data_IF_415572140343
#
_entry.id   IF_415572140343
#
_cell.length_a   1.000
_cell.length_b   1.000
_cell.length_c   1.000
_cell.angle_alpha   90.00
_cell.angle_beta   90.00
_cell.angle_gamma   90.00
#
_symmetry.space_group_name_H-M   'P 1'
#
loop_
_entity.id
_entity.type
_entity.pdbx_description
1 polymer ?
#
# COMPACT_ATOMS: atom_id res chain seq x y z
N UNK A 1 -10.63 -4.24 25.57
CA UNK A 1 -9.52 -4.89 24.48
C UNK A 1 -10.42 -5.78 23.39
N UNK A 2 -11.54 -6.48 23.76
CA UNK A 2 -12.67 -7.33 23.00
C UNK A 2 -12.93 -6.97 21.38
N UNK A 3 -14.22 -5.39 21.70
CA UNK A 3 -14.12 -4.79 21.25
C UNK A 3 -13.33 -4.00 19.94
N UNK A 4 -11.95 -3.61 20.75
CA UNK A 4 -10.83 -3.32 19.67
C UNK A 4 -10.25 -4.20 18.56
N UNK A 5 -10.52 -5.12 19.41
CA UNK A 5 -10.02 -5.98 18.33
C UNK A 5 -11.07 -6.58 16.91
N UNK A 6 -12.09 -6.90 17.79
CA UNK A 6 -13.49 -6.64 16.82
C UNK A 6 -13.36 -5.65 15.45
N UNK A 7 -13.20 -4.29 16.25
CA UNK A 7 -13.36 -3.22 15.30
C UNK A 7 -12.11 -3.21 13.97
N UNK A 8 -11.03 -3.66 14.55
CA UNK A 8 -9.72 -3.86 13.63
C UNK A 8 -9.77 -5.02 12.68
N UNK A 9 -10.34 -5.80 13.12
CA UNK A 9 -10.94 -7.08 12.10
C UNK A 9 -11.72 -6.65 11.40
N UNK A 10 -13.21 -5.84 11.87
CA UNK A 10 -13.93 -5.42 10.49
C UNK A 10 -13.44 -4.60 9.39
N UNK A 11 -12.18 -3.78 10.24
CA UNK A 11 -12.08 -2.42 9.49
C UNK A 11 -10.94 -3.42 8.10
N UNK A 12 -10.21 -4.02 8.94
CA UNK A 12 -8.94 -4.86 8.21
C UNK A 12 -9.69 -5.73 7.02
N UNK A 13 -11.01 -6.79 7.15
CA UNK A 13 -11.49 -7.41 6.38
C UNK A 13 -12.12 -5.95 5.21
N UNK A 14 -12.90 -5.37 5.74
CA UNK A 14 -13.35 -4.14 4.63
C UNK A 14 -12.29 -3.82 3.94
N UNK A 15 -11.20 -3.48 4.69
CA UNK A 15 -10.52 -2.69 3.61
C UNK A 15 -9.35 -3.40 2.64
N UNK A 16 -9.18 -4.82 3.18
CA UNK A 16 -8.69 -5.97 2.50
C UNK A 16 -9.67 -6.32 1.18
N UNK A 17 -10.66 -6.31 1.16
CA UNK A 17 -11.78 -6.79 0.12
C UNK A 17 -11.63 -5.60 -0.85
N UNK A 18 -11.50 -4.18 -0.26
CA UNK A 18 -11.44 -3.00 -1.15
C UNK A 18 -9.88 -2.99 -1.99
N UNK A 19 -9.14 -3.21 -1.03
CA UNK A 19 -7.44 -3.40 -1.85
C UNK A 19 -7.27 -4.47 -2.96
N UNK A 20 -8.09 -5.60 -3.05
CA UNK A 20 -8.81 -6.53 -3.56
C UNK A 20 -8.94 -5.85 -5.14
N UNK A 21 -10.20 -5.47 -4.28
CA UNK A 21 -10.98 -5.02 -6.22
C UNK A 21 -10.36 -3.66 -7.09
N UNK A 22 -9.29 -3.00 -5.97
CA UNK A 22 -8.80 -1.76 -6.95
C UNK A 22 -7.39 -2.49 -7.05
N UNK A 23 -7.03 -3.47 -6.83
CA UNK A 23 -6.14 -4.19 -6.99
C UNK A 23 -4.42 -3.40 -6.55
N UNK A 24 -4.51 -1.90 -5.70
CA UNK A 24 -3.41 -0.88 -5.17
C UNK A 24 -2.82 -1.43 -3.96
N UNK A 25 -2.78 -2.62 -3.44
CA UNK A 25 -2.30 -2.98 -1.92
C UNK A 25 -2.76 -2.46 -1.03
N UNK A 26 -4.44 -1.66 -1.24
CA UNK A 26 -4.85 -1.45 0.53
C UNK A 26 -4.38 -0.53 1.30
N UNK A 27 -3.11 -0.21 1.08
CA UNK A 27 -2.57 1.16 1.96
C UNK A 27 -3.14 1.95 1.56
N UNK A 28 -3.26 2.59 0.86
CA UNK A 28 -4.11 3.74 0.90
C UNK A 28 -5.63 4.11 1.62
N UNK A 29 -5.91 2.77 1.91
CA UNK A 29 -7.54 2.87 2.28
C UNK A 29 -6.98 2.28 4.12
N UNK A 30 -6.15 1.74 4.37
CA UNK A 30 -5.33 1.49 6.08
C UNK A 30 -5.06 2.52 6.50
N UNK A 31 -4.03 3.19 6.34
CA UNK A 31 -3.56 4.32 6.48
C UNK A 31 -4.56 5.24 7.30
N UNK A 32 -5.67 5.84 6.00
CA UNK A 32 -6.49 6.59 7.07
C UNK A 32 -7.47 6.46 8.38
N UNK A 33 -7.59 5.15 7.69
CA UNK A 33 -8.77 4.00 9.08
C UNK A 33 -7.59 4.14 10.39
N UNK A 34 -6.50 3.97 10.19
CA UNK A 34 -5.45 3.75 11.28
C UNK A 34 -5.47 4.95 11.91
N UNK A 35 -5.01 6.09 11.28
CA UNK A 35 -5.12 7.65 11.55
C UNK A 35 -6.27 7.79 12.80
N UNK A 36 -7.58 7.40 12.68
CA UNK A 36 -8.88 7.80 13.54
C UNK A 36 -8.74 6.63 14.20
N UNK A 37 -8.10 5.41 14.26
CA UNK A 37 -8.29 4.02 15.08
C UNK A 37 -7.30 4.52 16.18
N UNK A 38 -6.07 5.09 15.90
CA UNK A 38 -4.76 5.14 17.15
C UNK A 38 -5.32 5.43 18.13
N UNK A 39 -5.78 6.87 18.17
CA UNK A 39 -6.54 8.00 19.32
C UNK A 39 -7.23 7.38 20.06
N UNK A 40 -8.21 6.22 19.53
CA UNK A 40 -8.99 5.37 20.66
C UNK A 40 -8.25 4.21 21.07
N UNK A 41 -6.73 4.07 21.26
CA UNK A 41 -6.02 3.35 21.96
C UNK A 41 -5.11 4.16 22.68
N UNK A 42 -5.02 5.35 23.31
CA UNK A 42 -4.14 6.32 23.73
C UNK A 42 -2.30 6.00 22.80
N UNK A 43 -3.02 6.21 21.58
CA UNK A 43 -0.85 6.06 21.23
C UNK A 43 -0.91 7.87 21.46
N UNK A 44 0.48 8.05 21.70
CA UNK A 44 0.57 9.36 21.37
C UNK A 44 0.51 10.01 20.34
N UNK A 45 0.40 11.18 20.00
CA UNK A 45 0.02 11.62 18.81
C UNK A 45 1.67 11.88 18.35
N UNK A 46 2.54 12.32 18.64
CA UNK A 46 4.00 12.18 18.00
C UNK A 46 4.45 11.02 17.06
N UNK A 47 3.87 9.66 17.26
CA UNK A 47 3.93 8.61 17.07
C UNK A 47 2.75 7.42 16.22
N UNK A 48 1.86 8.61 16.04
CA UNK A 48 0.57 8.12 15.48
C UNK A 48 0.95 8.33 13.97
N UNK A 49 1.24 8.69 13.57
CA UNK A 49 1.60 8.91 11.46
C UNK A 49 2.32 7.60 11.34
N UNK A 50 3.63 7.74 12.09
CA UNK A 50 4.49 6.79 11.85
C UNK A 50 4.10 4.95 12.33
N UNK A 51 3.43 5.35 13.16
CA UNK A 51 2.80 3.95 13.49
C UNK A 51 2.09 3.42 12.17
N UNK A 52 0.90 4.47 12.28
CA UNK A 52 -0.11 4.15 10.88
C UNK A 52 0.00 3.80 9.77
N UNK A 53 1.66 4.21 9.58
CA UNK A 53 2.22 3.99 8.02
C UNK A 53 3.05 3.05 8.13
N UNK A 54 3.96 2.39 9.01
CA UNK A 54 4.27 1.39 9.24
C UNK A 54 3.43 0.53 9.46
N UNK A 55 2.47 0.05 10.05
CA UNK A 55 1.56 -0.82 10.06
C UNK A 55 0.93 -0.96 9.08
N UNK A 56 0.18 -0.37 8.19
CA UNK A 56 -0.30 0.17 6.38
C UNK A 56 1.22 -0.80 5.62
N UNK A 57 2.36 -0.20 5.63
CA UNK A 57 3.60 -1.09 5.16
C UNK A 57 3.66 -2.12 5.13
N UNK A 58 3.91 -2.69 6.76
CA UNK A 58 3.28 -4.03 6.75
C UNK A 58 2.45 -5.17 6.54
N UNK A 59 1.34 -4.72 5.99
CA UNK A 59 0.36 -5.40 5.58
C UNK A 59 0.14 -5.30 3.96
N UNK A 60 0.82 -4.45 3.49
CA UNK A 60 0.85 -3.97 1.93
C UNK A 60 2.15 -5.31 2.12
N UNK A 61 3.37 -5.30 2.25
CA UNK A 61 4.09 -6.70 2.62
C UNK A 61 3.31 -7.94 2.48
N UNK A 62 2.86 -8.51 3.10
CA UNK A 62 1.89 -9.25 3.46
C UNK A 62 0.86 -10.00 2.70
N UNK A 63 0.16 -8.97 1.97
CA UNK A 63 -1.16 -8.69 1.26
C UNK A 63 -0.02 -9.18 -0.69
N UNK A 64 0.89 -8.29 -0.52
CA UNK A 64 1.75 -8.32 -1.87
C UNK A 64 2.37 -9.38 -1.69
N UNK A 65 3.04 -10.24 -0.81
CA UNK A 65 3.40 -11.93 -0.48
C UNK A 65 1.83 -13.10 -1.68
N UNK A 66 1.25 -12.55 -0.93
CA UNK A 66 0.04 -13.45 -1.94
C UNK A 66 -1.01 -12.81 -3.02
N UNK A 67 -0.36 -11.62 -3.42
CA UNK A 67 -0.86 -11.51 -4.72
C UNK A 67 0.44 -11.93 -5.47
N UNK A 68 1.74 -11.87 -5.29
CA UNK A 68 2.95 -12.50 -6.15
C UNK A 68 2.82 -13.51 -6.28
N UNK A 69 2.75 -14.41 -4.92
CA UNK A 69 2.49 -15.87 -5.55
C UNK A 69 1.72 -16.31 -6.40
N UNK A 70 0.19 -15.82 -6.25
CA UNK A 70 -0.86 -15.95 -7.67
C UNK A 70 -0.08 -15.82 -8.61
N UNK A 71 0.19 -14.78 -8.94
CA UNK A 71 0.75 -14.71 -10.31
C UNK A 71 2.11 -15.16 -10.70
N UNK A 72 2.43 -16.08 -9.61
CA UNK A 72 3.85 -16.92 -10.13
C UNK A 72 3.29 -18.15 -10.63
N UNK A 73 2.17 -18.61 -9.54
CA UNK A 73 1.82 -19.76 -10.35
C UNK A 73 1.05 -19.43 -11.48
N UNK A 74 0.68 -18.61 -11.85
CA UNK A 74 0.15 -18.18 -13.47
C UNK A 74 1.30 -18.26 -14.04
N UNK A 75 2.83 -18.52 -14.37
CA UNK A 75 4.01 -18.04 -15.14
C UNK A 75 4.17 -16.70 -14.43
N UNK A 76 3.13 -15.62 -15.19
CA UNK A 76 3.36 -14.31 -15.39
C UNK A 76 4.17 -13.43 -15.04
N UNK A 77 5.60 -13.86 -14.01
CA UNK A 77 6.54 -13.29 -13.18
C UNK A 77 7.96 -13.16 -14.31
N UNK A 78 8.05 -11.62 -14.80
CA UNK A 78 9.42 -11.01 -15.52
C UNK A 78 10.47 -11.08 -14.10
N UNK A 79 11.26 -12.35 -14.31
CA UNK A 79 11.83 -12.27 -13.46
C UNK A 79 13.40 -11.48 -12.95
N UNK A 80 13.56 -10.94 -14.68
CA UNK A 80 14.74 -10.14 -15.14
C UNK A 80 14.21 -8.65 -13.92
N UNK A 81 12.89 -8.06 -14.55
CA UNK A 81 12.57 -6.85 -13.79
C UNK A 81 12.12 -7.38 -12.28
N UNK A 82 12.19 -8.24 -11.46
CA UNK A 82 11.99 -8.40 -10.25
C UNK A 82 13.47 -8.20 -9.54
N UNK A 83 14.52 -8.62 -10.21
CA UNK A 83 15.49 -8.98 -9.62
C UNK A 83 16.68 -7.49 -9.71
N UNK A 84 15.98 -6.74 -10.65
CA UNK A 84 16.17 -4.79 -10.80
C UNK A 84 15.54 -4.24 -9.79
N UNK A 85 14.09 -4.72 -9.93
CA UNK A 85 12.76 -3.85 -8.92
C UNK A 85 13.05 -3.91 -7.67
N UNK A 86 13.34 -4.66 -7.23
CA UNK A 86 13.28 -5.24 -5.92
C UNK A 86 14.64 -4.72 -4.88
N UNK A 87 15.59 -4.64 -5.76
CA UNK A 87 16.49 -3.94 -4.17
C UNK A 87 16.55 -2.42 -4.54
N UNK A 88 15.89 -1.88 -6.15
CA UNK A 88 15.62 -0.37 -6.27
C UNK A 88 14.97 0.03 -5.11
N UNK A 89 13.38 -0.62 -5.18
CA UNK A 89 12.58 -0.33 -3.73
C UNK A 89 13.25 -0.23 -2.77
N UNK A 90 13.86 -1.23 -2.28
CA UNK A 90 14.47 -1.55 -1.28
C UNK A 90 15.06 -0.45 -0.69
N UNK A 91 16.37 -0.14 -1.28
CA UNK A 91 17.30 0.94 -1.21
C UNK A 91 16.36 2.83 -1.26
N UNK A 92 15.64 2.53 -1.98
CA UNK A 92 14.43 3.95 -2.14
C UNK A 92 13.66 4.10 -0.57
N UNK A 93 13.17 2.81 -0.35
CA UNK A 93 12.24 3.36 0.74
C UNK A 93 13.28 3.52 2.20
N UNK A 94 14.50 2.49 2.29
CA UNK A 94 14.94 2.72 3.24
C UNK A 94 16.02 4.41 3.47
N UNK A 95 16.52 4.69 2.19
CA UNK A 95 16.97 6.19 2.11
C UNK A 95 15.36 7.74 2.66
N UNK A 96 14.53 7.04 2.12
CA UNK A 96 13.26 7.90 1.97
C UNK A 96 13.08 7.76 3.33
N UNK A 97 12.45 6.37 4.17
CA UNK A 97 12.44 6.36 5.53
C UNK A 97 13.69 7.16 6.30
N UNK A 98 14.54 7.50 6.50
CA UNK A 98 15.91 7.82 6.94
C UNK A 98 15.49 9.58 7.52
N UNK A 99 14.77 9.69 5.81
CA UNK A 99 15.00 11.43 5.67
C UNK A 99 13.20 11.49 6.19
N UNK A 100 11.96 10.94 6.16
CA UNK A 100 10.71 11.07 6.67
C UNK A 100 10.38 11.20 8.11
N UNK A 101 11.66 10.28 8.53
CA UNK A 101 11.96 10.12 10.18
C UNK A 101 11.91 11.55 10.93
N UNK A 102 13.30 12.22 10.24
CA UNK A 102 13.12 13.77 10.58
C UNK A 102 12.60 14.98 10.50
N UNK A 103 11.14 14.39 9.51
CA UNK A 103 10.14 15.15 9.57
C UNK A 103 8.98 15.78 10.16
N UNK A 104 8.54 16.94 10.51
CA UNK A 104 7.95 16.66 11.94
C UNK A 104 6.29 15.94 11.08
N UNK A 105 4.97 15.83 11.98
CA UNK A 105 4.35 14.98 11.80
C UNK A 105 2.96 15.76 11.21
N UNK A 106 2.92 16.70 11.37
CA UNK A 106 2.14 17.77 10.09
C UNK A 106 2.70 17.63 8.98
N UNK A 107 3.82 18.12 8.57
CA UNK A 107 4.31 17.85 7.04
C UNK A 107 4.25 16.44 6.82
N UNK A 108 4.23 15.39 7.55
CA UNK A 108 4.06 14.02 6.99
C UNK A 108 2.70 13.49 6.49
N UNK A 109 1.78 14.47 7.49
CA UNK A 109 0.74 13.90 7.33
C UNK A 109 0.31 15.11 6.05
N UNK A 110 0.73 15.77 5.92
CA UNK A 110 0.36 16.73 4.57
C UNK A 110 0.50 16.32 3.51
N UNK A 111 1.94 15.78 3.65
CA UNK A 111 2.45 14.98 2.08
C UNK A 111 1.65 13.74 1.95
N UNK A 112 1.10 12.89 3.18
CA UNK A 112 0.25 11.76 3.05
C UNK A 112 -0.99 12.25 2.45
N UNK A 113 -1.74 13.51 2.87
CA UNK A 113 -3.24 13.80 2.66
C UNK A 113 -2.90 14.40 1.32
N UNK A 114 -2.11 14.77 0.48
CA UNK A 114 -1.84 15.55 -1.00
C UNK A 114 -1.70 14.22 -1.71
N UNK A 115 -0.65 13.05 -1.33
CA UNK A 115 -0.81 11.75 -2.02
C UNK A 115 -2.09 10.95 -2.41
N UNK A 116 -2.99 10.75 -0.87
CA UNK A 116 -4.55 10.35 -1.30
C UNK A 116 -5.19 10.93 -1.69
N UNK A 117 -5.13 12.44 -2.08
CA UNK A 117 -6.08 13.07 -2.88
C UNK A 117 -5.67 13.28 -4.09
N UNK A 118 -4.45 12.72 -4.23
CA UNK A 118 -3.51 12.81 -6.04
C UNK A 118 -4.24 11.38 -6.89
N UNK A 119 -3.85 10.38 -5.40
CA UNK A 119 -4.16 8.78 -6.31
C UNK A 119 -5.57 9.04 -6.27
N UNK A 120 -6.65 9.14 -5.16
CA UNK A 120 -8.06 9.24 -5.50
C UNK A 120 -8.71 10.06 -7.08
N UNK A 121 -7.58 11.34 -7.04
CA UNK A 121 -8.10 12.17 -8.59
C UNK A 121 -7.68 11.21 -9.71
N UNK A 122 -6.26 10.61 -9.72
CA UNK A 122 -6.18 9.69 -10.74
C UNK A 122 -6.74 8.63 -11.20
N UNK A 123 -7.35 7.98 -9.86
CA UNK A 123 -8.18 6.69 -10.29
C UNK A 123 -9.24 7.17 -10.75
N UNK A 124 -10.25 8.32 -10.16
CA UNK A 124 -11.58 9.02 -10.84
C UNK A 124 -11.11 9.12 -12.70
N UNK A 125 -9.70 9.98 -12.65
CA UNK A 125 -9.99 9.77 -14.00
C UNK A 125 -9.13 8.83 -14.85
N UNK A 126 -8.60 7.57 -14.30
CA UNK A 126 -8.07 6.24 -15.11
C UNK A 126 -9.52 5.07 -15.36
N UNK A 127 -10.92 5.55 -14.67
CA UNK A 127 -11.37 5.03 -15.08
C UNK A 127 -12.21 5.30 -16.55
N UNK A 128 -11.46 6.32 -17.52
CA UNK A 128 -11.82 6.77 -18.93
C UNK A 128 -10.54 6.36 -19.75
N UNK A 129 -9.51 5.53 -19.05
CA UNK A 129 -8.74 5.19 -20.68
C UNK A 129 -8.71 3.51 -20.41
N UNK A 130 -9.14 2.49 -20.02
CA UNK A 130 -9.02 1.33 -20.35
C UNK A 130 -8.55 1.37 -21.72
N UNK A 131 -7.37 1.70 -22.28
CA UNK A 131 -6.77 0.86 -23.75
C UNK A 131 -6.30 -0.49 -23.32
N UNK A 132 -7.03 -1.38 -23.47
CA UNK A 132 -6.34 -2.81 -23.28
C UNK A 132 -5.74 -3.30 -24.78
N UNK A 133 -4.30 -2.79 -24.53
CA UNK A 133 -2.99 -2.59 -25.30
C UNK A 133 -2.97 -4.27 -24.81
N UNK A 134 -3.46 -4.99 -25.27
CA UNK A 134 -3.26 -6.52 -25.40
C UNK A 134 -1.64 -6.91 -25.83
N UNK A 135 -0.82 -6.46 -24.75
CA UNK A 135 0.75 -6.91 -25.80
C UNK A 135 0.20 -8.36 -26.05
N UNK A 136 1.05 -8.70 -27.23
CA UNK A 136 1.53 -10.00 -27.97
C UNK A 136 2.02 -10.58 -26.76
N UNK A 137 1.47 -11.85 -26.55
CA UNK A 137 2.44 -13.12 -25.81
C UNK A 137 3.98 -13.30 -26.37
N UNK A 138 4.53 -12.75 -25.15
CA UNK A 138 6.35 -12.46 -25.22
C UNK A 138 6.38 -14.51 -26.73
N UNK A 139 6.67 -14.47 -27.62
CA UNK A 139 7.22 -15.96 -27.81
C UNK A 139 8.22 -16.54 -27.44
N UNK A 140 7.50 -17.85 -26.82
CA UNK A 140 8.34 -18.57 -26.24
C UNK A 140 9.23 -18.76 -27.07
N UNK A 141 10.42 -18.50 -26.61
CA UNK A 141 11.87 -18.75 -27.55
C UNK A 141 12.16 -20.45 -26.86
N UNK A 142 12.62 -20.84 -27.75
CA UNK A 142 13.07 -22.00 -28.26
C UNK A 142 13.89 -22.57 -27.10
#
# INVERSE_FOLDING_TARGET
MFTFILLCLLVGALAGFLAGLFGIGGGLVIVPMLVYLLPIVDVPESLLMSTALGTSFATIVITGIGSAQRHHKLGNIVWQAVRILAPVIMFSVFICGLFIGRLDREISAKIFACLVVYLATKMVLSIKKDQVTTKPLTPFLP
#
